data_IF_767675180304
#
_entry.id   IF_767675180304
#
_cell.length_a   1.000
_cell.length_b   1.000
_cell.length_c   1.000
_cell.angle_alpha   90.00
_cell.angle_beta   90.00
_cell.angle_gamma   90.00
#
_symmetry.space_group_name_H-M   'P 1'
#
loop_
_entity.id
_entity.type
_entity.pdbx_description
1 polymer ?
#
# COMPACT_ATOMS: atom_id res chain seq x y z
N UNK A 1 20.62 69.18 -33.75
CA UNK A 1 21.82 68.89 -33.22
C UNK A 1 21.78 69.93 -32.23
N UNK A 2 21.46 69.71 -30.77
CA UNK A 2 22.08 69.85 -29.66
C UNK A 2 21.82 68.62 -28.58
N UNK A 3 22.85 68.50 -27.51
CA UNK A 3 23.37 67.61 -26.88
C UNK A 3 24.16 68.47 -25.35
N UNK A 4 23.88 68.31 -24.19
CA UNK A 4 23.26 69.20 -23.20
C UNK A 4 24.11 69.27 -22.20
N UNK A 5 23.05 69.22 -20.86
CA UNK A 5 23.83 69.55 -19.45
C UNK A 5 24.30 70.92 -19.13
N UNK A 6 23.83 71.02 -17.55
CA UNK A 6 24.59 70.28 -16.09
C UNK A 6 22.98 70.59 -15.20
N UNK A 7 22.63 69.71 -14.52
CA UNK A 7 23.58 69.31 -13.16
C UNK A 7 22.44 70.10 -11.53
N UNK A 8 21.47 69.50 -11.31
CA UNK A 8 20.88 69.82 -10.25
C UNK A 8 22.13 68.92 -8.85
N UNK A 9 21.43 69.68 -7.71
CA UNK A 9 22.13 69.77 -6.54
C UNK A 9 21.65 68.52 -5.37
N UNK A 10 22.63 68.61 -4.61
CA UNK A 10 22.60 68.07 -3.13
C UNK A 10 22.72 66.32 -2.72
N UNK A 11 24.15 66.16 -2.57
CA UNK A 11 24.88 65.83 -1.42
C UNK A 11 23.66 64.83 -0.28
N UNK A 12 23.67 64.23 -0.05
CA UNK A 12 23.75 63.03 1.58
C UNK A 12 24.51 62.30 1.56
N UNK A 13 25.25 62.25 2.41
CA UNK A 13 26.10 61.17 3.12
C UNK A 13 25.58 59.81 3.62
N UNK A 14 26.37 58.40 2.60
CA UNK A 14 25.87 57.23 3.29
C UNK A 14 26.76 56.93 3.97
N UNK A 15 26.58 56.68 5.80
CA UNK A 15 27.72 55.76 6.68
C UNK A 15 27.82 54.42 5.84
N UNK A 16 29.38 53.93 5.64
CA UNK A 16 29.48 52.48 5.51
C UNK A 16 29.54 51.74 6.44
N UNK A 17 28.32 50.56 6.85
CA UNK A 17 28.49 50.34 7.95
C UNK A 17 28.95 48.69 7.66
N UNK A 18 30.29 48.65 7.85
CA UNK A 18 30.28 47.15 8.32
C UNK A 18 30.12 46.20 8.72
N UNK A 19 29.78 45.24 7.73
CA UNK A 19 28.83 44.04 8.63
C UNK A 19 30.17 43.05 9.07
N UNK A 20 29.76 42.73 10.94
CA UNK A 20 30.36 41.94 11.50
C UNK A 20 29.52 40.35 10.70
N UNK A 21 30.05 39.84 10.37
CA UNK A 21 30.16 38.18 9.94
C UNK A 21 29.07 37.72 11.43
N UNK A 22 27.85 36.92 11.49
CA UNK A 22 28.01 36.54 12.72
C UNK A 22 26.68 35.63 11.62
N UNK A 23 27.53 34.13 11.54
CA UNK A 23 27.42 32.84 11.22
C UNK A 23 27.30 31.86 12.42
N UNK A 24 25.92 32.10 13.00
CA UNK A 24 25.31 30.87 14.10
C UNK A 24 24.28 30.92 14.04
N UNK A 25 23.72 29.61 12.93
CA UNK A 25 23.53 28.17 13.95
C UNK A 25 22.10 28.03 14.18
N UNK A 26 20.86 28.76 14.11
CA UNK A 26 19.71 28.79 13.96
C UNK A 26 18.61 28.21 13.59
N UNK A 27 18.89 27.16 12.24
CA UNK A 27 18.10 26.57 11.50
C UNK A 27 18.08 25.26 11.80
N UNK A 28 18.83 24.69 12.16
CA UNK A 28 18.80 23.20 12.53
C UNK A 28 17.81 22.32 13.10
N UNK A 29 17.20 23.15 14.22
CA UNK A 29 16.53 22.81 15.11
C UNK A 29 14.93 22.53 14.60
N UNK A 30 14.43 23.67 14.23
CA UNK A 30 13.31 23.94 13.66
C UNK A 30 12.48 22.57 12.20
N UNK A 31 14.06 22.34 11.50
CA UNK A 31 13.58 21.68 10.20
C UNK A 31 13.27 20.29 10.78
N UNK A 32 14.17 19.49 12.01
CA UNK A 32 14.14 18.26 12.33
C UNK A 32 12.87 17.54 13.14
N UNK A 33 12.04 19.12 14.34
CA UNK A 33 10.82 18.67 14.20
C UNK A 33 9.68 18.83 13.24
N UNK A 34 9.64 19.75 12.66
CA UNK A 34 8.87 19.46 11.45
C UNK A 34 8.64 17.93 10.60
N UNK A 35 9.82 17.40 10.18
CA UNK A 35 9.84 16.00 9.57
C UNK A 35 9.03 15.36 10.64
N UNK A 36 9.70 15.50 11.97
CA UNK A 36 8.75 13.92 12.65
C UNK A 36 7.59 14.64 13.08
N UNK A 37 7.28 15.81 12.92
CA UNK A 37 5.65 15.83 12.95
C UNK A 37 5.09 15.16 11.63
N UNK A 38 5.08 16.04 10.81
CA UNK A 38 5.25 15.63 9.34
C UNK A 38 5.02 13.77 9.52
N UNK A 39 5.83 12.77 10.15
CA UNK A 39 5.79 11.58 9.65
C UNK A 39 5.30 11.43 10.74
N UNK A 40 4.99 11.16 11.54
CA UNK A 40 3.83 11.00 12.74
C UNK A 40 2.38 11.09 12.48
N UNK A 41 2.33 12.42 11.81
CA UNK A 41 0.65 12.52 11.20
C UNK A 41 0.43 11.89 10.45
N UNK A 42 1.13 11.31 9.44
CA UNK A 42 0.82 10.31 8.19
C UNK A 42 1.25 9.34 8.42
N UNK A 43 1.30 8.71 9.61
CA UNK A 43 1.30 7.77 10.10
C UNK A 43 -0.13 7.18 10.94
N UNK A 44 -0.69 7.95 11.64
CA UNK A 44 -2.21 8.08 12.60
C UNK A 44 -2.91 8.60 11.19
N UNK A 45 -2.59 9.18 10.22
CA UNK A 45 -3.66 8.98 8.44
C UNK A 45 -3.50 7.52 8.36
N UNK A 46 -2.47 7.06 8.23
CA UNK A 46 -2.35 5.78 7.38
C UNK A 46 -3.35 4.87 8.32
N UNK A 47 -2.89 4.98 9.86
CA UNK A 47 -3.93 4.00 10.63
C UNK A 47 -5.01 4.06 10.80
N UNK A 48 -6.00 5.08 10.64
CA UNK A 48 -6.84 5.96 10.65
C UNK A 48 -7.89 5.14 8.77
N UNK A 49 -7.03 5.62 8.07
CA UNK A 49 -7.70 5.16 7.15
C UNK A 49 -7.73 3.63 7.03
N UNK A 50 -6.60 2.32 7.67
CA UNK A 50 -7.19 1.12 7.47
C UNK A 50 -7.94 0.57 8.54
N UNK A 51 -8.07 1.30 9.99
CA UNK A 51 -9.27 0.68 10.39
C UNK A 51 -10.69 1.29 9.87
N UNK A 52 -10.64 2.51 8.97
CA UNK A 52 -12.11 2.64 8.17
C UNK A 52 -12.47 1.63 7.19
N UNK A 53 -11.67 1.15 6.56
CA UNK A 53 -11.12 -0.03 5.02
C UNK A 53 -10.98 -1.34 5.38
N UNK A 54 -10.40 -1.07 6.27
CA UNK A 54 -9.81 -2.74 6.32
C UNK A 54 -10.44 -4.08 7.49
N UNK A 55 -9.79 -3.35 8.85
CA UNK A 55 -10.20 -4.36 10.15
C UNK A 55 -9.48 -3.08 11.24
N UNK A 56 -9.31 -3.41 12.22
CA UNK A 56 -9.12 -2.97 13.70
C UNK A 56 -7.21 -2.64 13.71
N UNK A 57 -6.53 -1.44 14.13
CA UNK A 57 -5.17 -1.88 13.73
C UNK A 57 -4.91 -2.19 14.79
N UNK A 58 -4.13 -3.43 14.66
CA UNK A 58 -3.39 -3.82 16.27
C UNK A 58 -1.98 -3.27 15.88
N UNK A 59 -1.38 -3.54 17.06
CA UNK A 59 0.59 -2.96 17.03
C UNK A 59 1.34 -3.57 16.44
N UNK A 60 0.97 -4.75 15.53
CA UNK A 60 1.71 -4.79 14.53
C UNK A 60 1.45 -4.55 13.15
N UNK A 61 0.31 -4.02 12.93
CA UNK A 61 0.20 -3.43 11.60
C UNK A 61 0.84 -1.94 11.64
N UNK A 62 0.20 -0.96 12.93
CA UNK A 62 0.92 0.22 13.52
C UNK A 62 2.40 0.05 13.02
N UNK A 63 3.34 -0.85 14.05
CA UNK A 63 4.27 -0.89 13.39
C UNK A 63 5.18 -1.17 11.67
N UNK A 64 4.46 -2.08 11.13
CA UNK A 64 4.44 -2.06 9.69
C UNK A 64 3.64 -0.45 8.59
N UNK A 65 3.29 -0.22 9.09
CA UNK A 65 2.63 1.17 8.63
C UNK A 65 3.38 2.03 8.97
N UNK A 66 4.61 1.81 9.80
CA UNK A 66 6.08 2.91 10.11
C UNK A 66 6.55 1.94 9.25
N UNK A 67 7.13 0.96 9.20
CA UNK A 67 8.55 0.65 8.37
C UNK A 67 8.29 0.73 6.47
N UNK A 68 6.95 0.56 6.51
CA UNK A 68 6.37 1.44 4.89
C UNK A 68 7.14 2.76 4.75
N UNK A 69 6.19 3.66 5.61
CA UNK A 69 6.46 5.15 5.68
C UNK A 69 7.74 5.26 5.79
N UNK A 70 8.78 4.98 6.97
CA UNK A 70 9.92 5.76 6.99
C UNK A 70 10.94 5.02 6.48
N UNK A 71 11.08 3.28 6.56
CA UNK A 71 12.25 2.65 5.73
C UNK A 71 12.19 2.46 4.51
N UNK A 72 10.79 1.86 3.92
CA UNK A 72 10.55 1.79 2.35
C UNK A 72 10.24 3.15 1.63
N UNK A 73 10.16 4.31 2.54
CA UNK A 73 9.79 5.09 1.98
C UNK A 73 8.81 5.65 1.32
N UNK A 74 7.74 4.69 1.19
CA UNK A 74 6.51 4.88 0.37
C UNK A 74 5.64 6.16 1.07
N UNK A 75 5.17 6.69 -0.50
CA UNK A 75 4.51 7.97 -0.32
C UNK A 75 3.10 7.73 0.76
N UNK A 76 2.41 8.51 1.42
CA UNK A 76 1.68 8.26 2.24
C UNK A 76 0.26 8.02 1.37
N UNK A 77 0.26 8.62 0.21
CA UNK A 77 -0.80 8.79 -0.73
C UNK A 77 -0.65 7.56 -1.55
N UNK A 78 0.25 7.11 -2.44
CA UNK A 78 -0.04 5.56 -2.51
C UNK A 78 -0.80 4.54 -1.73
N UNK A 79 0.57 4.50 -0.49
CA UNK A 79 0.17 3.86 0.75
C UNK A 79 -2.16 3.91 0.68
N UNK A 80 -2.51 4.90 0.75
CA UNK A 80 -3.74 5.28 1.21
C UNK A 80 -4.70 4.47 -0.31
N UNK A 81 -4.28 4.42 -1.22
CA UNK A 81 -4.51 4.26 -2.55
C UNK A 81 -4.89 2.68 -2.11
N UNK A 82 -3.55 1.87 -1.91
CA UNK A 82 -3.34 0.51 -2.09
C UNK A 82 -4.67 -0.24 -0.97
N UNK A 83 -4.88 0.79 -0.03
CA UNK A 83 -5.69 0.57 1.36
C UNK A 83 -7.11 0.51 0.68
N UNK A 84 -7.21 1.60 0.08
CA UNK A 84 -8.75 2.20 -0.67
C UNK A 84 -8.89 0.78 -1.45
N UNK A 85 -8.17 0.45 -2.61
CA UNK A 85 -8.29 -0.30 -3.54
C UNK A 85 -8.64 -2.25 -2.78
N UNK A 86 -7.43 -2.19 -1.67
CA UNK A 86 -7.82 -3.39 -0.65
C UNK A 86 -9.18 -3.68 -0.54
N UNK A 87 -9.82 -2.78 0.05
CA UNK A 87 -11.18 -3.10 0.61
C UNK A 87 -12.20 -3.16 -0.91
N UNK A 88 -11.78 -2.45 -1.54
CA UNK A 88 -13.05 -2.26 -2.84
C UNK A 88 -12.54 -3.85 -3.51
N UNK A 89 -11.44 -4.12 -3.54
CA UNK A 89 -11.28 -5.72 -3.97
C UNK A 89 -11.95 -6.58 -3.15
N UNK A 90 -12.37 -6.78 -2.01
CA UNK A 90 -12.85 -7.32 -0.68
C UNK A 90 -12.01 -8.10 -0.59
N UNK A 91 -10.40 -8.04 -0.32
CA UNK A 91 -9.32 -8.25 0.15
C UNK A 91 -8.68 -7.68 1.19
N UNK A 92 -9.14 -7.93 2.36
CA UNK A 92 -9.41 -7.04 3.49
C UNK A 92 -8.63 -7.75 4.67
N UNK A 93 -7.21 -7.59 4.30
CA UNK A 93 -5.91 -7.96 5.25
C UNK A 93 -4.64 -7.19 5.01
N UNK A 94 -3.98 -7.25 6.36
CA UNK A 94 -2.69 -5.93 5.89
C UNK A 94 -1.94 -7.20 5.04
N UNK A 95 -1.93 -8.24 5.01
CA UNK A 95 -0.50 -9.37 4.49
C UNK A 95 -1.14 -8.83 2.85
N UNK A 96 -2.73 -8.07 2.11
CA UNK A 96 -2.70 -8.53 1.18
C UNK A 96 -2.29 -6.51 0.74
N UNK A 97 -2.66 -5.74 1.57
CA UNK A 97 -2.12 -4.12 1.47
C UNK A 97 -0.40 -4.61 0.90
N UNK A 98 0.59 -5.08 1.91
CA UNK A 98 1.61 -4.97 2.02
C UNK A 98 2.49 -6.19 0.69
N UNK A 99 1.76 -6.76 0.43
CA UNK A 99 1.63 -7.48 -0.93
C UNK A 99 1.94 -6.76 -2.04
N UNK A 100 0.71 -5.74 -2.38
CA UNK A 100 0.55 -5.03 -3.17
C UNK A 100 1.53 -3.96 -3.10
N UNK A 101 1.80 -3.37 -1.87
CA UNK A 101 2.60 -1.98 -1.56
C UNK A 101 4.34 -2.71 -2.08
N UNK A 102 4.68 -4.22 -1.57
CA UNK A 102 5.86 -4.66 -2.03
C UNK A 102 5.89 -4.87 -4.01
N UNK A 103 4.48 -5.22 -4.32
CA UNK A 103 4.81 -5.09 -5.82
C UNK A 103 4.96 -3.65 -6.44
N UNK A 104 4.31 -2.93 -5.72
CA UNK A 104 4.45 -1.28 -6.40
C UNK A 104 6.16 -0.68 -6.01
N UNK A 105 6.68 -1.38 -4.77
CA UNK A 105 8.36 -1.10 -4.99
C UNK A 105 8.96 -1.45 -5.88
N UNK A 106 9.06 -2.74 -6.35
CA UNK A 106 9.57 -3.39 -7.27
C UNK A 106 9.37 -3.00 -8.80
N UNK A 107 8.38 -2.50 -9.02
CA UNK A 107 8.05 -2.41 -10.28
C UNK A 107 8.26 -0.18 -10.25
N UNK A 108 8.73 0.12 -9.07
CA UNK A 108 9.36 1.42 -9.38
C UNK A 108 7.98 2.80 -9.00
N UNK A 109 6.57 1.75 -8.82
CA UNK A 109 5.36 2.88 -8.63
C UNK A 109 5.40 3.81 -7.12
N UNK A 110 5.64 4.91 -7.36
CA UNK A 110 5.67 6.00 -6.69
C UNK A 110 4.15 6.86 -6.04
N UNK A 111 3.44 6.96 -7.13
CA UNK A 111 2.18 7.83 -7.30
C UNK A 111 0.94 6.59 -7.34
N UNK A 112 -0.13 7.19 -6.61
CA UNK A 112 -1.50 6.60 -6.69
C UNK A 112 -2.07 6.71 -8.09
N UNK A 113 -1.56 7.28 -9.20
CA UNK A 113 -1.71 7.56 -10.61
C UNK A 113 -1.27 6.62 -11.29
N UNK A 114 0.27 6.43 -10.89
CA UNK A 114 0.48 4.92 -11.59
C UNK A 114 0.18 3.87 -11.56
N UNK A 115 -0.35 3.78 -9.92
CA UNK A 115 -1.01 2.65 -9.36
C UNK A 115 -2.20 2.41 -9.92
N UNK A 116 -2.54 3.63 -10.43
CA UNK A 116 -4.29 3.13 -10.94
C UNK A 116 -4.16 2.77 -12.54
N UNK A 117 -3.24 3.28 -13.52
CA UNK A 117 -2.47 3.11 -13.98
C UNK A 117 -2.62 1.55 -14.66
N UNK A 118 -1.95 0.87 -13.46
CA UNK A 118 -1.29 -0.97 -13.30
C UNK A 118 -2.87 -1.26 -13.14
N UNK A 119 -4.05 -0.86 -11.84
CA UNK A 119 -4.94 -1.55 -12.10
C UNK A 119 -5.70 -1.62 -12.97
N UNK A 120 -5.84 -0.97 -13.85
CA UNK A 120 -6.18 -0.73 -15.40
C UNK A 120 -6.37 -2.24 -16.17
N UNK A 121 -4.88 -2.16 -16.55
CA UNK A 121 -4.49 -3.27 -16.86
C UNK A 121 -4.74 -4.49 -16.31
N UNK A 122 -4.45 -4.43 -14.66
CA UNK A 122 -4.89 -5.90 -14.30
C UNK A 122 -6.22 -6.00 -13.60
N UNK A 123 -7.20 -6.18 -14.84
CA UNK A 123 -8.33 -5.82 -14.46
C UNK A 123 -8.70 -7.59 -13.34
N UNK A 124 -8.99 -7.58 -11.99
CA UNK A 124 -9.24 -8.90 -11.62
C UNK A 124 -10.16 -9.87 -12.32
N UNK A 125 -9.39 -10.67 -12.59
CA UNK A 125 -9.71 -11.92 -13.14
C UNK A 125 -10.32 -12.25 -12.32
N UNK A 126 -12.15 -12.61 -12.50
CA UNK A 126 -13.05 -13.52 -11.53
C UNK A 126 -12.50 -14.06 -11.59
N UNK A 127 -11.62 -14.72 -10.47
CA UNK A 127 -11.76 -16.20 -10.29
C UNK A 127 -13.27 -16.88 -10.31
N UNK A 128 -13.74 -17.24 -11.45
CA UNK A 128 -14.72 -18.30 -11.07
C UNK A 128 -13.84 -19.46 -10.97
N UNK A 129 -14.29 -19.94 -10.31
CA UNK A 129 -13.81 -21.19 -9.39
C UNK A 129 -13.76 -21.90 -10.54
N UNK A 130 -12.29 -22.15 -10.81
CA UNK A 130 -11.95 -23.22 -11.91
C UNK A 130 -12.12 -24.51 -11.19
N UNK A 131 -13.13 -25.06 -11.47
CA UNK A 131 -13.29 -26.30 -10.66
C UNK A 131 -11.72 -26.97 -11.20
N UNK A 132 -11.07 -27.24 -10.44
CA UNK A 132 -9.79 -28.15 -10.49
C UNK A 132 -10.16 -29.29 -10.11
N UNK A 133 -10.06 -30.21 -11.56
CA UNK A 133 -10.35 -31.24 -11.72
C UNK A 133 -9.51 -32.39 -11.23
N UNK A 134 -10.03 -32.67 -9.62
CA UNK A 134 -9.76 -33.82 -8.70
C UNK A 134 -10.51 -35.03 -9.58
N UNK A 135 -9.81 -35.55 -10.15
CA UNK A 135 -10.58 -37.18 -10.73
C UNK A 135 -10.68 -37.67 -9.13
N UNK A 136 -12.25 -37.23 -9.06
CA UNK A 136 -12.78 -38.26 -7.80
C UNK A 136 -14.49 -37.71 -8.21
N UNK A 137 -14.86 -37.92 -9.77
CA UNK A 137 -16.13 -38.43 -9.73
C UNK A 137 -16.66 -40.22 -9.20
N UNK A 138 -16.91 -40.08 -7.99
CA UNK A 138 -17.91 -41.06 -7.31
C UNK A 138 -19.31 -39.85 -7.53
N UNK A 139 -19.65 -40.11 -8.24
CA UNK A 139 -21.12 -39.69 -8.72
C UNK A 139 -21.46 -41.46 -8.29
N UNK A 140 -21.84 -40.78 -6.80
CA UNK A 140 -22.57 -42.51 -6.49
C UNK A 140 -24.05 -42.48 -7.07
N UNK A 141 -24.73 -43.57 -8.30
CA UNK A 141 -25.61 -43.68 -8.67
C UNK A 141 -26.61 -44.11 -8.05
N UNK A 142 -27.95 -43.31 -8.05
CA UNK A 142 -28.75 -43.53 -7.16
C UNK A 142 -29.33 -45.04 -7.38
N UNK A 143 -29.59 -45.10 -8.83
CA UNK A 143 -29.81 -47.02 -8.72
C UNK A 143 -28.86 -48.40 -8.17
N UNK A 144 -27.30 -47.45 -8.10
CA UNK A 144 -26.46 -48.33 -7.43
C UNK A 144 -26.76 -47.94 -5.82
N UNK A 145 -27.55 -47.07 -5.24
CA UNK A 145 -27.72 -46.92 -3.82
C UNK A 145 -29.02 -48.02 -3.76
N UNK A 146 -29.94 -47.41 -4.41
CA UNK A 146 -30.93 -48.63 -4.73
C UNK A 146 -30.80 -50.33 -4.79
N UNK A 147 -29.84 -50.71 -5.39
CA UNK A 147 -29.49 -52.02 -5.64
C UNK A 147 -28.51 -52.73 -4.29
N UNK A 148 -27.98 -51.57 -3.91
CA UNK A 148 -27.19 -52.31 -2.46
C UNK A 148 -28.01 -51.79 -1.46
N UNK A 149 -28.96 -50.84 -1.51
CA UNK A 149 -30.07 -51.31 -0.13
C UNK A 149 -30.89 -52.70 -0.46
N UNK A 150 -31.12 -52.68 -1.66
CA UNK A 150 -32.22 -54.27 -2.37
C UNK A 150 -31.51 -55.61 -1.66
N UNK A 151 -30.04 -55.30 -2.65
CA UNK A 151 -29.86 -56.97 -2.50
C UNK A 151 -28.82 -57.52 -1.30
N UNK A 152 -28.24 -55.90 -0.39
CA UNK A 152 -27.30 -56.24 0.57
C UNK A 152 -25.94 -56.59 0.28
N UNK A 153 -25.07 -55.91 0.11
CA UNK A 153 -23.87 -55.97 0.18
C UNK A 153 -22.91 -57.70 0.60
N UNK A 154 -22.68 -58.53 -0.12
CA UNK A 154 -22.18 -59.77 0.01
C UNK A 154 -20.80 -59.84 -0.30
N UNK A 155 -19.69 -58.98 -0.15
CA UNK A 155 -18.77 -59.70 -0.90
C UNK A 155 -18.22 -60.56 0.45
N UNK A 156 -18.05 -61.86 -0.10
CA UNK A 156 -17.85 -62.91 -0.07
C UNK A 156 -16.15 -62.92 0.08
N UNK A 157 -15.75 -63.08 1.27
CA UNK A 157 -14.44 -63.34 2.00
C UNK A 157 -14.22 -65.14 1.31
N UNK A 158 -13.66 -64.80 0.24
CA UNK A 158 -12.99 -66.32 -0.29
C UNK A 158 -11.82 -66.51 1.13
N UNK A 159 -11.88 -67.59 1.51
CA UNK A 159 -10.88 -68.38 2.31
C UNK A 159 -9.83 -69.03 1.60
N UNK A 160 -8.84 -68.38 1.43
CA UNK A 160 -7.67 -69.06 0.79
C UNK A 160 -6.72 -70.40 2.14
N UNK A 161 -7.38 -71.65 1.68
CA UNK A 161 -6.38 -72.73 2.30
C UNK A 161 -5.15 -73.01 2.27
N UNK A 162 -4.45 -73.40 3.22
CA UNK A 162 -3.65 -74.45 2.79
C UNK A 162 -3.21 -75.60 4.22
#
# INVERSE_FOLDING_TARGET
>A
KVQPFLNNSEKNGSYSEKNPCNSENYDTKKSKENIVVVVVRAREEMERCFEQNIAPVTPAVEREIGVYLEEKQVAPELMRAVIEYSALSGAKSWRYVAAVLDSCLREGITTPEQFAVKGKSAKPARREKQTSTSEHSSSIDFDEIQRYITYGGKHGKQKETM
#
